data_IF_036415592938
#
_entry.id   IF_036415592938
#
_cell.length_a   1.000
_cell.length_b   1.000
_cell.length_c   1.000
_cell.angle_alpha   90.00
_cell.angle_beta   90.00
_cell.angle_gamma   90.00
#
_symmetry.space_group_name_H-M   'P 1'
#
loop_
_entity.id
_entity.type
_entity.pdbx_description
1 polymer ?
#
# COMPACT_ATOMS: atom_id res chain seq x y z
N UNK A 1 -4.92 34.52 -8.28
CA UNK A 1 -4.07 33.46 -8.30
C UNK A 1 -4.78 32.70 -8.75
N UNK A 2 -5.65 31.93 -8.74
CA UNK A 2 -6.59 31.26 -9.71
C UNK A 2 -6.88 31.30 -11.80
N UNK A 3 -6.91 32.75 -11.94
CA UNK A 3 -6.48 33.38 -13.23
C UNK A 3 -4.82 33.11 -13.70
N UNK A 4 -3.84 32.67 -12.90
CA UNK A 4 -2.70 31.87 -13.41
C UNK A 4 -2.92 30.84 -13.81
N UNK A 5 -3.29 29.79 -12.94
CA UNK A 5 -3.65 28.55 -13.48
C UNK A 5 -4.34 27.98 -14.73
N UNK A 6 -5.47 28.41 -14.99
CA UNK A 6 -6.14 29.09 -16.06
C UNK A 6 -5.54 29.12 -17.13
N UNK A 7 -4.67 29.78 -17.27
CA UNK A 7 -3.72 29.94 -18.36
C UNK A 7 -2.41 29.03 -18.88
N UNK A 8 -2.01 28.48 -17.59
CA UNK A 8 -0.77 27.15 -18.25
C UNK A 8 -1.85 25.78 -18.60
N UNK A 9 -2.94 25.81 -18.54
CA UNK A 9 -3.97 24.26 -18.88
C UNK A 9 -4.83 25.15 -20.29
N UNK A 10 -4.42 25.80 -21.30
CA UNK A 10 -4.76 26.31 -22.63
C UNK A 10 -4.40 25.28 -23.54
N UNK A 11 -5.71 24.48 -24.30
CA UNK A 11 -5.57 23.46 -25.50
C UNK A 11 -4.96 23.13 -26.05
N UNK A 12 -3.63 22.88 -25.58
CA UNK A 12 -2.42 22.17 -26.70
C UNK A 12 -2.33 20.82 -25.87
N UNK A 13 -2.13 19.90 -26.67
CA UNK A 13 -1.72 18.98 -25.92
C UNK A 13 0.05 18.89 -25.28
N UNK A 14 -0.35 19.65 -24.10
CA UNK A 14 0.98 19.43 -23.39
C UNK A 14 1.63 18.45 -22.88
N UNK A 15 2.39 18.13 -23.16
CA UNK A 15 3.55 17.15 -22.77
C UNK A 15 3.83 17.23 -21.25
N UNK A 16 2.90 16.29 -20.50
CA UNK A 16 2.89 16.94 -18.97
C UNK A 16 4.40 16.27 -18.81
N UNK A 17 5.13 17.43 -17.93
CA UNK A 17 6.63 17.49 -17.99
C UNK A 17 6.81 16.02 -16.98
N UNK A 18 7.78 15.16 -17.35
CA UNK A 18 8.20 14.39 -16.56
C UNK A 18 8.65 14.09 -15.42
N UNK A 19 8.99 13.56 -14.09
CA UNK A 19 9.51 13.35 -12.98
C UNK A 19 10.73 14.04 -12.78
N UNK A 20 11.50 13.21 -13.85
CA UNK A 20 13.06 13.64 -13.90
C UNK A 20 13.08 15.61 -14.19
N UNK A 21 12.23 16.20 -14.79
CA UNK A 21 12.30 17.78 -15.22
C UNK A 21 11.43 18.36 -14.36
N UNK A 22 10.72 17.64 -13.61
CA UNK A 22 9.98 18.67 -12.69
C UNK A 22 11.60 18.44 -11.34
N UNK A 23 11.82 17.27 -10.72
CA UNK A 23 12.64 16.97 -10.06
C UNK A 23 14.26 18.25 -10.00
N UNK A 24 14.50 18.25 -11.80
CA UNK A 24 15.44 19.17 -11.80
C UNK A 24 15.06 20.70 -11.96
N UNK A 25 14.26 21.09 -11.67
CA UNK A 25 13.85 22.55 -11.62
C UNK A 25 13.15 22.88 -10.27
N UNK A 26 12.68 21.88 -9.87
CA UNK A 26 11.49 22.38 -8.21
C UNK A 26 12.45 21.91 -7.13
N UNK A 27 12.64 22.49 -5.93
CA UNK A 27 13.00 21.94 -4.63
C UNK A 27 12.52 21.06 -4.12
N UNK A 28 12.29 20.00 -2.93
CA UNK A 28 11.28 19.05 -2.24
C UNK A 28 10.22 20.26 -1.42
N UNK A 29 10.33 21.63 -1.33
CA UNK A 29 9.26 21.72 -0.65
C UNK A 29 8.81 22.34 -1.66
N UNK A 30 8.92 23.30 -2.83
CA UNK A 30 8.38 23.04 -4.41
C UNK A 30 7.31 22.66 -4.46
N UNK A 31 7.94 21.06 -4.40
CA UNK A 31 7.16 19.83 -5.03
C UNK A 31 5.78 19.81 -4.30
N UNK A 32 6.19 19.58 -2.82
CA UNK A 32 5.74 18.80 -1.92
C UNK A 32 4.37 19.80 -1.94
N UNK A 33 4.85 21.45 -1.73
CA UNK A 33 3.80 22.35 -1.68
C UNK A 33 2.57 23.01 -2.67
N UNK A 34 2.89 22.27 -3.82
CA UNK A 34 2.00 22.08 -5.40
C UNK A 34 1.42 20.81 -4.98
N UNK A 35 1.58 19.86 -4.60
CA UNK A 35 1.30 18.59 -4.38
C UNK A 35 -0.27 18.49 -3.29
N UNK A 36 0.08 19.22 -2.51
CA UNK A 36 -1.02 20.07 -1.51
C UNK A 36 -1.99 21.12 -2.35
N UNK A 37 -1.52 21.97 -2.79
CA UNK A 37 -2.36 23.00 -3.40
C UNK A 37 -3.06 21.93 -4.45
N UNK A 38 -2.58 21.20 -5.68
CA UNK A 38 -3.26 20.61 -6.50
C UNK A 38 -4.40 19.20 -5.69
N UNK A 39 -3.90 18.64 -4.64
CA UNK A 39 -4.47 17.89 -4.16
C UNK A 39 -5.86 18.15 -3.27
N UNK A 40 -5.72 19.14 -2.63
CA UNK A 40 -6.88 20.12 -2.20
C UNK A 40 -7.81 20.81 -3.48
N UNK A 41 -7.65 21.40 -4.44
CA UNK A 41 -8.25 21.49 -5.95
C UNK A 41 -9.12 20.13 -6.30
N UNK A 42 -8.00 19.36 -6.58
CA UNK A 42 -8.71 17.97 -7.41
C UNK A 42 -10.01 17.43 -5.94
N UNK A 43 -9.86 17.56 -5.27
CA UNK A 43 -10.93 17.34 -3.90
C UNK A 43 -12.42 17.61 -4.19
N UNK A 44 -12.23 19.13 -4.65
CA UNK A 44 -13.20 20.45 -5.34
C UNK A 44 -13.48 19.79 -6.59
N UNK A 45 -12.71 19.89 -7.62
CA UNK A 45 -13.18 19.39 -8.86
C UNK A 45 -12.50 18.68 -9.60
N UNK A 46 -12.65 17.60 -9.63
CA UNK A 46 -11.27 16.02 -10.24
C UNK A 46 -11.00 16.83 -11.92
N UNK A 47 -9.86 16.64 -12.25
CA UNK A 47 -9.39 16.50 -13.22
C UNK A 47 -8.25 15.64 -13.49
N UNK A 48 -8.33 14.91 -14.95
CA UNK A 48 -7.49 13.50 -14.97
C UNK A 48 -6.11 14.33 -15.42
N UNK A 49 -5.88 15.60 -15.41
CA UNK A 49 -4.56 15.75 -16.16
C UNK A 49 -4.10 16.11 -14.85
N UNK A 50 -4.78 16.75 -13.69
CA UNK A 50 -4.38 17.53 -12.68
C UNK A 50 -3.66 15.66 -11.63
N UNK A 51 -4.57 14.53 -11.85
CA UNK A 51 -4.08 13.57 -11.22
C UNK A 51 -2.87 12.87 -11.73
N UNK A 52 -2.75 13.04 -13.07
CA UNK A 52 -1.25 12.88 -13.64
C UNK A 52 -0.44 13.47 -13.44
N UNK A 53 -0.56 14.86 -13.02
CA UNK A 53 0.60 15.17 -12.77
C UNK A 53 0.88 15.36 -11.38
N UNK A 54 -0.25 14.90 -10.12
CA UNK A 54 0.04 14.47 -8.57
C UNK A 54 0.56 13.50 -8.83
N UNK A 55 0.75 12.31 -9.67
CA UNK A 55 1.69 11.24 -9.74
C UNK A 55 2.99 11.75 -9.73
N UNK A 56 3.14 12.45 -10.99
CA UNK A 56 4.72 12.55 -11.40
C UNK A 56 5.46 13.75 -10.54
N UNK A 57 4.78 15.15 -9.38
CA UNK A 57 5.27 15.88 -8.54
C UNK A 57 5.67 14.65 -7.47
N UNK A 58 4.64 13.96 -6.88
CA UNK A 58 4.98 12.97 -6.05
C UNK A 58 6.12 12.06 -6.06
N UNK A 59 6.18 11.81 -7.62
CA UNK A 59 7.75 10.80 -7.79
C UNK A 59 8.97 11.75 -7.49
N UNK A 60 8.75 13.03 -8.70
CA UNK A 60 9.91 13.57 -8.04
C UNK A 60 10.51 13.80 -7.01
N UNK A 61 9.46 14.77 -5.85
CA UNK A 61 9.48 14.59 -4.25
C UNK A 61 9.99 13.10 -3.76
N UNK A 62 9.43 12.30 -4.04
CA UNK A 62 9.88 11.12 -3.46
C UNK A 62 11.17 10.63 -4.11
N UNK A 63 11.68 10.71 -4.74
CA UNK A 63 13.27 10.81 -5.59
C UNK A 63 14.34 11.52 -4.48
N UNK A 64 13.92 12.93 -4.47
CA UNK A 64 14.52 13.97 -3.50
C UNK A 64 14.98 13.68 -1.93
N UNK A 65 13.73 13.25 -1.87
CA UNK A 65 13.85 12.51 -0.37
C UNK A 65 14.56 11.24 -0.30
N UNK A 66 14.76 10.36 -0.71
CA UNK A 66 15.78 9.37 -0.67
C UNK A 66 16.80 9.86 -0.40
N UNK A 67 17.53 10.82 -1.45
CA UNK A 67 18.13 11.62 -1.45
C UNK A 67 18.99 12.37 -0.02
N UNK A 68 18.18 12.69 0.75
CA UNK A 68 18.42 13.15 1.81
C UNK A 68 18.44 12.13 3.44
N UNK A 69 19.94 12.30 4.12
CA UNK A 69 19.88 11.35 5.11
C UNK A 69 19.12 11.96 6.08
N UNK A 70 18.63 10.63 6.59
CA UNK A 70 17.64 10.57 7.75
C UNK A 70 18.29 11.01 8.90
N UNK A 71 18.11 12.47 9.49
CA UNK A 71 18.57 12.36 10.81
C UNK A 71 17.54 12.28 12.01
N UNK A 72 18.86 11.05 12.61
CA UNK A 72 18.14 10.07 13.53
C UNK A 72 16.58 9.82 13.48
N UNK A 73 15.48 9.78 12.48
CA UNK A 73 14.25 8.93 12.80
C UNK A 73 14.02 7.91 13.52
N UNK A 74 13.43 7.68 14.74
CA UNK A 74 12.97 6.60 15.32
C UNK A 74 11.60 6.06 15.62
N UNK A 75 11.05 5.31 15.38
CA UNK A 75 9.83 4.55 15.94
C UNK A 75 8.93 5.10 17.27
N UNK A 76 8.25 5.19 17.83
CA UNK A 76 7.82 6.09 18.38
C UNK A 76 7.53 4.67 19.91
N UNK A 77 7.33 5.50 21.37
CA UNK A 77 7.84 3.94 22.29
C UNK A 77 6.08 3.53 22.29
N UNK A 78 6.24 2.29 22.63
CA UNK A 78 4.96 1.70 22.63
C UNK A 78 3.89 1.50 23.52
N UNK A 79 2.59 1.74 23.25
CA UNK A 79 2.02 1.84 24.40
C UNK A 79 0.93 0.40 24.82
N UNK A 80 1.73 -0.37 25.13
CA UNK A 80 1.40 -1.34 25.43
C UNK A 80 -0.17 -1.87 26.58
N UNK A 81 -0.26 -1.30 27.17
CA UNK A 81 -1.35 -0.91 28.34
C UNK A 81 -2.82 -0.29 27.70
N UNK A 82 -2.68 0.25 26.48
CA UNK A 82 -3.39 0.33 25.55
C UNK A 82 -4.43 -0.78 24.73
N UNK A 83 -3.60 -1.19 24.14
CA UNK A 83 -3.50 -2.62 23.32
C UNK A 83 -4.77 -3.71 24.45
N UNK A 84 -5.89 -4.01 23.65
CA UNK A 84 -7.07 -5.10 24.39
C UNK A 84 -6.23 -5.89 24.58
N UNK A 85 -6.68 -6.88 25.00
CA UNK A 85 -6.29 -8.51 25.17
C UNK A 85 -7.05 -9.37 23.97
N UNK A 86 -6.46 -10.20 23.28
CA UNK A 86 -7.20 -10.84 22.27
C UNK A 86 -7.87 -12.29 22.70
N UNK A 87 -7.89 -12.55 23.33
CA UNK A 87 -8.48 -13.97 24.21
C UNK A 87 -8.60 -15.19 23.36
N UNK A 88 -7.07 -15.21 21.89
CA UNK A 88 -6.89 -16.15 21.84
C UNK A 88 -7.23 -15.41 19.89
N UNK A 89 -7.90 -14.44 20.16
CA UNK A 89 -8.39 -14.22 18.45
C UNK A 89 -7.00 -12.94 18.14
N UNK A 90 -7.33 -12.13 16.95
CA UNK A 90 -6.61 -10.69 16.83
C UNK A 90 -7.19 -9.80 17.05
N UNK A 91 -6.92 -9.04 18.29
CA UNK A 91 -7.75 -8.12 18.81
C UNK A 91 -7.63 -6.26 18.20
N UNK A 92 -8.85 -6.20 17.75
CA UNK A 92 -9.04 -5.26 16.92
C UNK A 92 -9.19 -4.06 17.58
N UNK A 93 -8.56 -2.51 17.46
CA UNK A 93 -8.67 -1.46 17.86
C UNK A 93 -9.98 -0.52 16.86
N UNK A 94 -10.47 0.10 17.46
CA UNK A 94 -11.21 1.45 16.37
C UNK A 94 -10.07 2.20 16.17
N UNK A 95 -10.79 3.36 14.97
CA UNK A 95 -10.10 3.76 14.51
C UNK A 95 -9.90 5.47 15.45
N UNK A 96 -10.43 5.29 16.57
CA UNK A 96 -10.22 6.78 17.71
C UNK A 96 -9.19 6.56 18.63
N UNK A 97 -8.93 4.85 18.76
CA UNK A 97 -7.79 4.44 19.77
C UNK A 97 -6.11 4.50 18.88
N UNK A 98 -6.18 4.78 17.31
CA UNK A 98 -5.06 4.21 16.66
C UNK A 98 -4.08 5.37 16.90
N UNK A 99 -3.26 5.22 17.67
CA UNK A 99 -1.82 6.37 17.60
C UNK A 99 -0.75 5.34 17.07
N UNK A 100 0.27 6.31 16.53
CA UNK A 100 1.98 5.75 16.46
C UNK A 100 2.22 4.81 17.69
N UNK A 101 1.90 5.14 19.03
CA UNK A 101 2.19 4.05 19.89
C UNK A 101 1.63 2.80 19.79
N UNK A 102 0.08 3.42 19.80
CA UNK A 102 -0.32 1.74 19.87
C UNK A 102 -0.06 0.88 19.06
N UNK A 103 0.04 1.74 17.48
CA UNK A 103 0.65 1.15 16.36
C UNK A 103 2.11 -0.04 16.71
N UNK A 104 2.85 0.94 17.18
CA UNK A 104 3.74 0.39 17.69
C UNK A 104 3.98 -0.85 18.70
N UNK A 105 2.88 -0.54 19.49
CA UNK A 105 2.75 -1.59 20.80
C UNK A 105 2.32 -3.35 19.60
N UNK A 106 0.96 -2.49 18.93
CA UNK A 106 0.55 -3.65 18.09
C UNK A 106 1.73 -4.63 17.29
N UNK A 107 2.61 -4.30 16.73
CA UNK A 107 3.68 -4.52 16.33
C UNK A 107 4.67 -5.48 16.92
N UNK A 108 4.97 -4.57 17.41
CA UNK A 108 5.58 -5.24 18.83
C UNK A 108 5.66 -6.33 19.27
N UNK A 109 3.95 -6.72 19.66
CA UNK A 109 3.11 -7.84 20.08
C UNK A 109 2.57 -8.90 19.37
N UNK A 110 2.19 -8.58 18.39
CA UNK A 110 1.01 -9.11 17.91
C UNK A 110 2.04 -9.46 16.60
N UNK A 111 2.77 -8.79 16.08
CA UNK A 111 3.17 -8.38 14.91
C UNK A 111 2.41 -8.21 13.52
N UNK A 112 1.28 -7.31 13.90
CA UNK A 112 0.45 -6.53 13.30
C UNK A 112 -0.26 -5.58 14.17
N UNK A 113 -1.01 -4.98 13.74
CA UNK A 113 -2.40 -4.28 14.41
C UNK A 113 -3.75 -4.45 13.75
N UNK A 114 -4.32 -4.68 13.89
CA UNK A 114 -5.90 -4.31 13.39
C UNK A 114 -7.05 -3.48 13.97
N UNK A 115 -6.94 -2.75 12.92
CA UNK A 115 -7.91 -1.60 12.82
C UNK A 115 -9.34 -1.42 12.53
N UNK A 116 -10.62 -1.33 12.82
CA UNK A 116 -11.80 -1.78 12.69
C UNK A 116 -12.94 -0.67 12.01
N UNK A 117 -13.27 -0.58 11.05
CA UNK A 117 -14.26 0.49 10.41
C UNK A 117 -12.83 2.01 10.14
N UNK A 118 -12.25 1.76 10.01
CA UNK A 118 -11.35 3.01 9.34
C UNK A 118 -12.02 3.84 8.43
N UNK A 119 -12.14 3.05 7.26
CA UNK A 119 -13.44 3.63 6.00
C UNK A 119 -14.67 3.02 6.42
N UNK A 120 -15.84 3.77 6.03
CA UNK A 120 -17.17 3.31 6.05
C UNK A 120 -17.32 2.38 4.94
N UNK A 121 -18.53 1.17 5.55
CA UNK A 121 -18.94 0.91 4.04
C UNK A 121 -18.88 1.08 2.76
N UNK A 122 -19.78 2.42 2.90
CA UNK A 122 -20.18 3.35 1.74
C UNK A 122 -18.63 3.39 0.58
N UNK A 123 -17.71 3.95 1.43
CA UNK A 123 -16.31 4.54 0.70
C UNK A 123 -15.68 3.22 0.43
N UNK A 124 -15.48 1.91 0.93
CA UNK A 124 -14.97 0.87 0.79
C UNK A 124 -15.49 0.60 -0.62
N UNK A 125 -17.28 0.30 -0.82
CA UNK A 125 -17.66 0.02 -1.69
C UNK A 125 -17.53 0.79 -3.22
N UNK A 126 -17.56 2.31 -2.82
CA UNK A 126 -17.38 3.20 -3.75
C UNK A 126 -15.21 2.81 -4.41
N UNK A 127 -15.19 2.09 -3.66
CA UNK A 127 -13.11 2.01 -3.90
C UNK A 127 -13.17 0.75 -4.84
N UNK A 128 -13.99 0.16 -4.45
CA UNK A 128 -14.50 -1.37 -4.74
C UNK A 128 -14.79 -0.79 -6.81
N UNK A 129 -15.68 -0.32 -6.78
CA UNK A 129 -15.97 -0.03 -7.82
C UNK A 129 -15.53 0.67 -8.85
N UNK A 130 -14.71 1.90 -8.15
CA UNK A 130 -13.18 2.18 -9.28
C UNK A 130 -12.56 1.30 -9.25
N UNK A 131 -12.31 0.44 -8.57
CA UNK A 131 -11.05 -0.59 -8.79
C UNK A 131 -11.38 -1.78 -10.03
N UNK A 132 -12.57 -2.07 -9.90
CA UNK A 132 -13.25 -2.74 -11.28
C UNK A 132 -13.20 -1.94 -12.79
N UNK A 133 -13.64 -0.81 -12.36
CA UNK A 133 -12.97 0.59 -13.79
C UNK A 133 -11.77 0.44 -14.07
N UNK A 134 -10.51 0.37 -13.10
CA UNK A 134 -9.04 0.48 -13.37
C UNK A 134 -9.04 -0.99 -14.21
N UNK A 135 -9.28 -2.23 -13.74
CA UNK A 135 -9.88 -3.54 -14.53
C UNK A 135 -9.81 -3.56 -16.11
N UNK A 136 -11.08 -3.42 -15.61
CA UNK A 136 -11.94 -2.76 -17.30
C UNK A 136 -11.04 -1.84 -17.98
N UNK A 137 -10.68 -0.61 -17.77
CA UNK A 137 -9.88 -0.23 -18.68
C UNK A 137 -8.55 -1.03 -19.07
N UNK A 138 -7.49 -1.58 -18.24
CA UNK A 138 -6.95 -2.30 -18.59
C UNK A 138 -7.09 -3.39 -19.66
N UNK A 139 -8.15 -3.94 -19.59
CA UNK A 139 -8.63 -4.89 -20.21
C UNK A 139 -9.13 -4.62 -21.75
N UNK A 140 -9.53 -3.30 -21.60
CA UNK A 140 -9.68 -2.60 -22.96
C UNK A 140 -8.51 -2.08 -23.54
N UNK A 141 -7.49 -1.93 -23.06
CA UNK A 141 -6.41 -1.64 -23.45
C UNK A 141 -5.75 -2.82 -24.63
N UNK A 142 -5.59 -3.66 -23.34
CA UNK A 142 -5.35 -5.13 -23.57
C UNK A 142 -5.81 -5.56 -24.93
N UNK A 143 -7.33 -5.38 -25.08
CA UNK A 143 -8.14 -5.99 -25.96
C UNK A 143 -7.86 -4.57 -27.34
N UNK A 144 -7.17 -3.92 -27.64
CA UNK A 144 -6.82 -2.73 -28.80
C UNK A 144 -7.94 -1.55 -28.68
N UNK A 145 -8.80 -1.56 -27.42
CA UNK A 145 -9.82 -0.61 -27.65
C UNK A 145 -9.95 0.36 -26.72
N UNK A 146 -10.57 1.57 -26.95
CA UNK A 146 -9.74 2.96 -26.16
C UNK A 146 -10.28 2.40 -24.29
N UNK A 147 -9.12 3.01 -23.66
CA UNK A 147 -9.34 2.99 -22.15
C UNK A 147 -9.51 4.14 -21.62
N UNK A 148 -10.41 5.05 -20.59
CA UNK A 148 -10.18 5.63 -19.72
C UNK A 148 -8.72 6.10 -19.17
N UNK A 149 -7.97 7.14 -19.39
CA UNK A 149 -6.38 7.28 -18.96
C UNK A 149 -6.22 7.73 -17.31
N UNK A 150 -7.94 8.21 -17.00
CA UNK A 150 -7.47 8.40 -15.60
C UNK A 150 -7.51 7.02 -14.41
N UNK A 151 -8.13 5.59 -15.01
CA UNK A 151 -8.56 4.43 -13.91
C UNK A 151 -7.12 3.90 -14.62
N UNK A 152 -6.57 3.53 -16.03
CA UNK A 152 -5.54 3.51 -16.43
C UNK A 152 -4.81 4.05 -17.69
N UNK A 153 -3.59 4.06 -17.10
CA UNK A 153 -2.52 4.73 -17.73
C UNK A 153 -0.86 3.84 -17.31
N UNK A 154 -0.08 3.54 -17.73
CA UNK A 154 1.32 2.98 -17.26
C UNK A 154 2.10 3.99 -16.47
N UNK A 155 2.48 3.89 -15.67
CA UNK A 155 2.97 5.29 -14.78
C UNK A 155 4.96 4.70 -15.60
N UNK A 156 5.64 6.04 -15.68
CA UNK A 156 6.64 5.45 -16.50
C UNK A 156 7.87 5.41 -15.37
N UNK A 157 8.28 4.22 -15.31
CA UNK A 157 9.11 3.84 -14.64
C UNK A 157 10.86 4.16 -14.98
N UNK A 158 11.86 4.75 -14.33
CA UNK A 158 12.72 5.10 -14.82
C UNK A 158 13.57 3.59 -14.48
N UNK A 159 14.71 3.28 -15.38
CA UNK A 159 15.61 2.10 -15.85
C UNK A 159 16.12 1.84 -14.38
N UNK A 160 16.20 2.19 -13.43
CA UNK A 160 17.39 2.23 -11.79
C UNK A 160 15.92 1.31 -11.48
N UNK A 161 14.35 1.69 -11.31
CA UNK A 161 13.32 0.88 -10.55
C UNK A 161 13.00 0.03 -11.91
N UNK A 162 13.19 -0.46 -13.01
CA UNK A 162 12.71 -1.14 -13.33
C UNK A 162 13.56 -2.82 -13.55
N UNK A 163 12.90 -3.37 -12.88
CA UNK A 163 13.30 -4.93 -11.85
C UNK A 163 12.43 -6.27 -12.63
N UNK A 164 13.06 -6.97 -13.36
CA UNK A 164 12.06 -8.38 -13.56
C UNK A 164 11.48 -8.74 -12.47
N UNK A 165 12.33 -9.04 -11.66
CA UNK A 165 11.56 -9.81 -10.42
C UNK A 165 10.00 -9.13 -9.71
N UNK A 166 9.85 -7.52 -9.62
CA UNK A 166 8.69 -7.13 -9.59
C UNK A 166 8.28 -6.27 -10.88
N UNK A 167 7.73 -6.53 -11.65
CA UNK A 167 7.29 -6.52 -13.24
C UNK A 167 5.95 -6.50 -12.89
N UNK A 168 5.50 -5.08 -13.18
CA UNK A 168 4.12 -5.19 -13.77
C UNK A 168 3.11 -6.52 -13.75
N UNK A 169 3.87 -7.23 -15.47
CA UNK A 169 3.12 -8.01 -15.47
C UNK A 169 2.85 -9.39 -14.51
N UNK A 170 3.96 -9.37 -13.42
CA UNK A 170 3.88 -10.58 -12.79
C UNK A 170 2.53 -9.79 -11.11
N UNK A 171 2.75 -8.36 -10.89
CA UNK A 171 1.15 -7.92 -10.39
C UNK A 171 0.10 -8.75 -11.22
N UNK A 172 -0.03 -8.45 -12.38
CA UNK A 172 -1.19 -8.36 -12.94
C UNK A 172 -1.55 -9.95 -13.09
N UNK A 173 -0.63 -10.81 -13.01
CA UNK A 173 -0.75 -12.43 -13.21
C UNK A 173 -1.13 -12.93 -11.48
N UNK A 174 -1.15 -11.97 -10.80
CA UNK A 174 -1.48 -11.83 -9.32
C UNK A 174 -2.63 -11.66 -8.64
N UNK A 175 -3.76 -10.82 -9.68
CA UNK A 175 -4.39 -10.10 -9.49
C UNK A 175 -4.42 -8.94 -8.91
N UNK A 176 -3.41 -8.50 -9.29
CA UNK A 176 -3.28 -6.88 -8.86
C UNK A 176 -3.20 -6.09 -10.00
N UNK A 177 -3.23 -4.42 -9.43
CA UNK A 177 -2.39 -3.23 -10.36
C UNK A 177 -1.91 -2.34 -9.15
N UNK A 178 -0.44 -1.65 -10.21
CA UNK A 178 0.33 -0.91 -9.42
C UNK A 178 -0.95 0.50 -9.40
N UNK A 179 -0.86 1.09 -8.20
CA UNK A 179 -2.04 1.87 -8.14
C UNK A 179 -1.53 3.35 -8.52
N UNK A 180 -0.17 3.33 -8.68
CA UNK A 180 0.59 4.79 -9.67
C UNK A 180 -0.19 4.34 -10.98
N UNK A 181 0.08 3.21 -11.96
CA UNK A 181 -0.68 3.29 -12.97
C UNK A 181 -2.64 3.61 -13.28
N UNK A 182 -3.17 3.87 -12.25
CA UNK A 182 -4.43 4.51 -11.81
C UNK A 182 -4.53 5.84 -11.07
N UNK A 183 -4.01 7.06 -12.23
CA UNK A 183 -4.12 8.17 -11.11
C UNK A 183 -5.18 8.51 -10.18
N UNK A 184 -6.87 8.05 -10.67
CA UNK A 184 -7.29 8.34 -10.58
C UNK A 184 -7.72 7.88 -8.88
N UNK A 185 -7.43 6.71 -9.11
CA UNK A 185 -7.33 6.01 -7.50
C UNK A 185 -6.03 6.36 -6.85
N UNK A 186 -5.34 6.47 -6.97
CA UNK A 186 -3.76 6.54 -6.23
C UNK A 186 -4.02 8.34 -5.70
N UNK A 187 -5.03 9.14 -6.32
CA UNK A 187 -5.55 10.31 -5.77
C UNK A 187 -6.69 10.15 -4.71
N UNK A 188 -7.59 9.09 -5.29
CA UNK A 188 -9.03 8.59 -3.63
C UNK A 188 -8.50 7.78 -2.79
N UNK A 189 -7.26 7.24 -2.73
CA UNK A 189 -6.65 6.31 -1.79
C UNK A 189 -6.20 7.44 -0.40
N UNK A 190 -5.22 8.14 -1.16
CA UNK A 190 -4.43 9.04 -0.35
C UNK A 190 -5.46 10.04 0.30
N UNK A 191 -6.65 10.46 -0.49
CA UNK A 191 -7.40 11.17 0.19
C UNK A 191 -8.27 10.38 1.70
N UNK A 192 -8.80 9.46 0.71
CA UNK A 192 -9.30 8.38 2.02
C UNK A 192 -8.45 8.05 3.07
N UNK A 193 -7.43 7.87 3.07
CA UNK A 193 -6.19 8.03 4.36
C UNK A 193 -6.10 9.57 5.15
N UNK A 194 -5.83 10.19 4.43
CA UNK A 194 -6.04 11.69 4.76
C UNK A 194 -7.09 12.04 5.38
N UNK A 195 -8.72 12.00 5.62
CA UNK A 195 -9.49 12.15 5.60
C UNK A 195 -10.00 10.99 7.03
N UNK A 196 -9.16 9.78 7.10
CA UNK A 196 -9.53 8.72 8.25
C UNK A 196 -8.08 9.39 9.34
N UNK A 197 -7.20 10.37 8.92
CA UNK A 197 -5.93 10.36 9.54
C UNK A 197 -4.88 9.39 9.34
N UNK A 198 -5.10 8.71 8.57
CA UNK A 198 -3.62 7.59 8.14
C UNK A 198 -2.04 7.91 7.88
N UNK A 199 -2.76 9.21 7.15
CA UNK A 199 -1.04 9.84 7.22
C UNK A 199 -0.78 10.27 7.94
N UNK A 200 -0.87 10.91 9.03
CA UNK A 200 -0.65 11.74 9.99
C UNK A 200 -0.06 10.51 11.06
N UNK A 201 -0.91 9.02 10.93
CA UNK A 201 -0.34 8.05 11.66
C UNK A 201 1.12 7.69 11.26
N UNK A 202 0.73 7.37 10.21
CA UNK A 202 1.97 6.85 9.15
C UNK A 202 3.15 7.63 9.64
N UNK A 203 2.95 8.72 9.30
CA UNK A 203 4.22 9.98 9.44
C UNK A 203 5.04 9.81 10.79
N UNK A 204 4.10 9.93 11.89
CA UNK A 204 4.53 10.03 12.90
C UNK A 204 5.00 8.33 13.82
N UNK A 205 4.58 7.55 13.03
CA UNK A 205 5.29 6.10 13.33
C UNK A 205 6.08 5.97 12.72
N UNK A 206 6.46 6.48 10.97
CA UNK A 206 7.79 6.05 10.64
C UNK A 206 9.39 7.30 11.09
N UNK A 207 8.44 8.27 11.84
CA UNK A 207 9.23 9.32 12.30
C UNK A 207 10.09 10.47 11.79
N UNK A 208 9.25 10.58 10.44
CA UNK A 208 10.02 11.02 8.97
C UNK A 208 9.19 11.34 8.06
N UNK A 209 8.93 11.96 6.81
CA UNK A 209 8.17 12.15 5.47
C UNK A 209 8.42 10.28 4.48
N UNK A 210 6.83 10.23 4.81
CA UNK A 210 6.94 8.89 3.78
C UNK A 210 6.52 8.90 2.29
N UNK A 211 7.20 7.78 2.08
CA UNK A 211 6.99 7.71 0.58
C UNK A 211 6.16 6.11 0.77
N UNK A 212 5.27 6.50 -0.81
CA UNK A 212 4.74 4.86 -0.99
C UNK A 212 5.48 4.28 -2.46
N UNK A 213 5.81 3.08 -2.10
CA UNK A 213 6.66 2.19 -2.85
C UNK A 213 6.08 1.66 -4.32
N UNK A 214 5.85 2.23 -5.58
CA UNK A 214 5.07 2.08 -7.15
C UNK A 214 5.05 0.68 -7.05
N UNK A 215 5.93 -0.08 -7.06
CA UNK A 215 5.80 -1.93 -6.91
C UNK A 215 4.88 -2.16 -5.87
N UNK A 216 4.89 -1.67 -4.92
CA UNK A 216 4.74 -2.28 -3.64
C UNK A 216 2.99 -1.57 -2.83
N UNK A 217 2.47 -0.67 -3.86
CA UNK A 217 1.45 -0.52 -4.00
C UNK A 217 0.35 -1.18 -4.56
N UNK A 218 -1.00 -1.29 -4.45
CA UNK A 218 -1.58 -2.66 -5.27
C UNK A 218 -2.72 -2.46 -5.08
N UNK A 219 -3.45 -2.15 -5.91
CA UNK A 219 -5.12 -2.38 -6.17
C UNK A 219 -5.26 -3.92 -5.92
N UNK A 220 -5.91 -5.04 -5.31
CA UNK A 220 -5.85 -6.16 -5.14
C UNK A 220 -7.31 -6.91 -5.73
N UNK A 221 -7.80 -7.73 -6.57
CA UNK A 221 -8.80 -8.52 -7.09
C UNK A 221 -8.48 -9.82 -6.68
N UNK A 222 -8.09 -10.55 -6.11
CA UNK A 222 -7.96 -12.16 -5.64
C UNK A 222 -8.90 -12.70 -5.90
N UNK A 223 -8.75 -14.00 -6.55
CA UNK A 223 -10.09 -14.97 -6.54
C UNK A 223 -9.62 -16.02 -5.73
N UNK A 224 -10.82 -17.16 -5.51
CA UNK A 224 -10.44 -18.19 -4.28
C UNK A 224 -9.65 -19.06 -4.53
N UNK A 225 -9.46 -19.19 -5.88
CA UNK A 225 -8.10 -20.34 -6.51
C UNK A 225 -6.42 -19.92 -6.62
N UNK A 226 -6.70 -18.58 -6.04
CA UNK A 226 -5.27 -17.65 -5.74
C UNK A 226 -4.25 -18.78 -5.00
N UNK A 227 -2.96 -18.94 -4.99
CA UNK A 227 -2.33 -19.61 -4.19
C UNK A 227 -1.16 -18.39 -3.70
N UNK A 228 -0.65 -17.95 -2.70
CA UNK A 228 0.09 -17.76 -1.96
C UNK A 228 1.00 -18.12 -1.14
N UNK A 229 2.41 -18.17 -1.29
CA UNK A 229 2.70 -18.84 -0.01
C UNK A 229 3.58 -17.87 1.09
N UNK A 230 3.04 -18.65 2.37
CA UNK A 230 3.78 -17.80 3.71
C UNK A 230 5.25 -17.42 3.30
N UNK A 231 5.21 -15.98 3.86
CA UNK A 231 6.35 -15.13 3.81
C UNK A 231 6.36 -13.63 4.26
N UNK A 232 7.38 -13.39 4.55
CA UNK A 232 7.92 -11.89 5.68
C UNK A 232 8.53 -11.29 4.58
N UNK A 233 7.43 -9.22 3.98
CA UNK A 233 8.54 -8.69 2.95
C UNK A 233 9.86 -8.45 3.33
N UNK A 234 10.11 -8.64 4.67
CA UNK A 234 11.95 -8.53 4.65
C UNK A 234 12.64 -9.17 4.35
N UNK A 235 12.37 -10.59 3.26
CA UNK A 235 12.96 -11.32 3.27
C UNK A 235 13.44 -10.78 1.57
N UNK A 236 12.92 -9.84 1.11
CA UNK A 236 13.27 -9.20 -0.82
C UNK A 236 13.38 -7.50 -0.08
N UNK A 237 12.79 -6.80 1.17
CA UNK A 237 13.39 -5.70 1.23
C UNK A 237 14.56 -4.99 1.93
N UNK A 238 14.53 -6.07 2.43
CA UNK A 238 15.69 -5.76 3.11
C UNK A 238 15.67 -4.91 4.67
N UNK A 239 16.38 -4.70 5.41
CA UNK A 239 16.62 -3.43 6.30
C UNK A 239 16.17 -2.24 6.10
N UNK A 240 14.55 -1.89 6.48
CA UNK A 240 13.93 -0.74 6.14
C UNK A 240 13.09 -0.27 7.22
N UNK A 241 12.91 0.81 7.25
CA UNK A 241 11.64 1.38 8.20
C UNK A 241 10.53 1.56 7.30
N UNK A 242 9.42 0.59 7.53
CA UNK A 242 8.58 0.41 6.41
C UNK A 242 7.18 0.14 7.50
N UNK A 243 6.16 0.31 7.17
CA UNK A 243 4.50 0.05 7.00
C UNK A 243 3.52 -0.07 6.58
N UNK A 244 3.24 -1.52 6.20
CA UNK A 244 1.87 -2.14 5.24
C UNK A 244 0.38 -1.42 5.88
N UNK A 245 -0.37 -1.08 5.09
CA UNK A 245 -1.06 -0.46 5.12
C UNK A 245 -2.10 -1.36 4.14
N UNK A 246 -2.58 -2.38 4.89
CA UNK A 246 -3.57 -3.80 4.14
C UNK A 246 -4.94 -3.47 4.57
N UNK A 247 -5.48 -2.69 3.39
CA UNK A 247 -6.80 -2.12 3.57
C UNK A 247 -8.26 -3.50 2.82
N UNK A 248 -9.15 -3.56 3.51
CA UNK A 248 -9.96 -4.60 3.35
C UNK A 248 -11.21 -3.72 2.45
N UNK A 249 -11.59 -4.03 1.41
CA UNK A 249 -12.75 -3.26 0.55
C UNK A 249 -13.88 -4.33 0.55
N UNK A 250 -13.85 -5.72 1.02
CA UNK A 250 -15.07 -6.54 0.66
C UNK A 250 -14.59 -7.57 2.29
N UNK A 251 -15.89 -7.81 2.65
CA UNK A 251 -15.72 -8.98 3.41
C UNK A 251 -14.95 -10.48 2.84
N UNK A 252 -13.55 -10.44 4.00
CA UNK A 252 -12.95 -11.68 3.29
C UNK A 252 -12.23 -12.77 4.67
N UNK A 253 -11.88 -13.21 4.52
CA UNK A 253 -11.27 -14.37 5.76
C UNK A 253 -12.49 -15.82 5.50
N UNK A 254 -13.71 -15.78 5.36
CA UNK A 254 -14.27 -16.79 5.44
C UNK A 254 -15.11 -17.08 4.04
N UNK A 255 -15.96 -16.26 3.21
CA UNK A 255 -16.49 -16.76 2.05
C UNK A 255 -15.67 -15.90 0.59
N UNK A 256 -14.40 -15.29 1.27
CA UNK A 256 -13.42 -15.06 0.22
C UNK A 256 -11.78 -14.59 0.86
N UNK A 257 -10.88 -15.04 -0.25
CA UNK A 257 -10.02 -15.01 0.56
C UNK A 257 -9.37 -13.90 1.64
N UNK A 258 -8.60 -14.27 2.50
CA UNK A 258 -8.30 -13.27 3.34
C UNK A 258 -6.70 -13.34 3.52
N UNK A 259 -6.86 -13.28 5.04
CA UNK A 259 -4.68 -13.46 5.09
C UNK A 259 -4.81 -14.65 6.42
N UNK A 260 -3.86 -15.07 5.90
CA UNK A 260 -3.22 -16.06 7.67
C UNK A 260 -2.29 -15.45 8.20
N UNK A 261 -2.09 -15.65 9.26
CA UNK A 261 -1.26 -14.77 10.05
C UNK A 261 -0.92 -15.71 11.25
N UNK A 262 0.72 -15.45 11.39
CA UNK A 262 1.09 -15.99 12.91
C UNK A 262 1.47 -14.57 13.40
N UNK A 263 0.29 -14.83 14.48
CA UNK A 263 0.15 -13.70 15.38
C UNK A 263 0.85 -13.49 16.22
N UNK A 264 2.30 -12.68 16.22
CA UNK A 264 2.93 -12.99 17.06
C UNK A 264 4.33 -11.93 16.69
N UNK A 265 5.20 -10.95 17.41
CA UNK A 265 6.39 -10.51 16.52
C UNK A 265 7.44 -11.59 16.45
N UNK A 266 8.06 -11.23 14.92
CA UNK A 266 9.14 -12.63 14.76
C UNK A 266 10.76 -11.31 14.68
N UNK A 267 12.01 -11.68 15.18
CA UNK A 267 12.98 -10.93 15.31
C UNK A 267 13.88 -11.23 14.21
N UNK A 268 13.25 -12.19 12.96
CA UNK A 268 14.37 -12.41 12.13
C UNK A 268 13.38 -13.00 10.99
N UNK A 269 14.05 -13.16 9.73
CA UNK A 269 13.32 -13.65 8.79
C UNK A 269 13.40 -15.31 8.95
N UNK A 270 12.15 -16.08 8.26
CA UNK A 270 12.27 -17.66 8.62
C UNK A 270 12.99 -17.69 7.07
N UNK A 271 13.62 -19.06 6.74
CA UNK A 271 14.14 -19.25 6.41
C UNK A 271 13.09 -19.76 5.17
N UNK A 272 13.42 -19.46 3.48
CA UNK A 272 12.40 -19.59 2.35
C UNK A 272 12.89 -20.83 1.56
N UNK A 273 12.09 -21.56 0.81
CA UNK A 273 12.27 -22.50 -0.35
C UNK A 273 12.98 -23.68 0.94
N UNK A 274 12.12 -24.26 1.60
CA UNK A 274 12.63 -25.16 2.90
C UNK A 274 11.08 -26.17 2.17
N UNK A 275 11.66 -27.33 2.50
CA UNK A 275 10.74 -28.80 2.37
C UNK A 275 9.09 -28.55 2.28
N UNK A 276 8.42 -28.44 1.17
CA UNK A 276 6.94 -27.81 1.25
C UNK A 276 6.57 -26.88 0.85
N UNK A 277 7.57 -25.73 0.93
CA UNK A 277 7.30 -24.70 0.19
C UNK A 277 6.37 -24.61 -1.13
N UNK A 278 6.09 -23.78 -1.11
CA UNK A 278 5.11 -23.76 -2.53
C UNK A 278 6.26 -23.01 -3.68
N UNK A 279 6.90 -21.76 -3.57
CA UNK A 279 7.84 -21.17 -4.31
C UNK A 279 9.08 -21.55 -3.53
N UNK A 280 10.09 -20.72 -4.32
CA UNK A 280 11.75 -21.18 -3.22
C UNK A 280 12.01 -19.51 -2.34
N UNK A 281 10.85 -18.08 -2.31
CA UNK A 281 10.89 -17.10 -1.91
C UNK A 281 9.59 -17.16 -0.83
N UNK A 282 9.00 -18.47 -0.83
CA UNK A 282 8.21 -18.80 0.22
C UNK A 282 8.52 -19.86 1.53
N UNK A 283 7.83 -19.45 2.58
CA UNK A 283 8.16 -20.37 4.07
C UNK A 283 7.00 -21.66 3.83
N UNK A 284 7.45 -22.76 3.87
CA UNK A 284 6.59 -24.11 3.71
C UNK A 284 5.31 -23.64 5.17
N UNK A 285 4.14 -24.40 4.66
CA UNK A 285 2.83 -24.24 5.70
C UNK A 285 3.19 -24.82 6.98
N UNK A 286 4.24 -25.77 6.93
CA UNK A 286 4.74 -26.38 8.19
C UNK A 286 5.57 -25.49 9.07
N UNK A 287 6.42 -25.22 8.29
CA UNK A 287 7.33 -24.28 9.29
C UNK A 287 6.43 -23.50 9.58
N UNK A 288 5.47 -22.24 9.38
CA UNK A 288 4.96 -21.59 9.85
C UNK A 288 4.10 -21.56 10.76
N UNK A 289 3.10 -22.90 11.03
CA UNK A 289 2.56 -23.72 12.04
C UNK A 289 4.06 -23.49 13.39
N UNK A 290 4.78 -24.53 12.84
CA UNK A 290 6.29 -24.46 13.98
C UNK A 290 6.37 -22.99 14.75
N UNK A 291 6.62 -21.93 13.61
CA UNK A 291 7.11 -20.65 14.25
C UNK A 291 5.95 -20.19 14.82
N UNK A 292 4.67 -20.20 14.90
CA UNK A 292 3.43 -19.45 15.51
C UNK A 292 3.45 -20.42 16.67
N UNK A 293 3.26 -21.47 17.25
CA UNK A 293 3.45 -22.43 18.27
C UNK A 293 2.31 -22.50 19.02
N UNK A 294 2.26 -22.03 20.40
CA UNK A 294 1.10 -22.06 20.94
C UNK A 294 0.35 -20.98 20.73
N UNK A 295 0.63 -20.07 19.78
CA UNK A 295 -0.21 -18.90 19.47
C UNK A 295 -1.30 -19.63 18.33
N UNK A 296 -0.50 -20.00 17.62
CA UNK A 296 -1.56 -20.91 16.42
C UNK A 296 -1.24 -19.86 15.39
N UNK A 297 -1.74 -19.97 14.10
CA UNK A 297 -2.32 -19.44 12.72
C UNK A 297 -3.80 -19.37 12.84
N UNK A 298 -3.59 -17.77 13.03
CA UNK A 298 -5.30 -17.52 12.84
C UNK A 298 -5.26 -16.64 11.52
N UNK A 299 -6.53 -16.94 11.21
CA UNK A 299 -6.98 -16.29 10.24
C UNK A 299 -8.04 -14.96 10.38
N UNK A 300 -8.25 -14.27 10.44
CA UNK A 300 -9.10 -13.01 11.02
C UNK A 300 -10.16 -12.79 10.14
N UNK A 301 -11.17 -12.44 9.82
CA UNK A 301 -12.54 -12.13 9.27
C UNK A 301 -11.88 -10.50 9.21
N UNK A 302 -12.02 -9.77 8.23
CA UNK A 302 -12.31 -8.42 7.75
C UNK A 302 -13.16 -8.23 7.40
N UNK A 303 -14.12 -6.94 7.87
CA UNK A 303 -15.37 -6.03 7.17
C UNK A 303 -14.62 -5.56 6.11
N UNK A 304 -15.46 -4.74 5.38
CA UNK A 304 -15.17 -3.58 4.31
C UNK A 304 -15.14 -2.38 5.39
N UNK A 305 -13.42 -1.74 5.00
CA UNK A 305 -13.32 -0.44 5.68
C UNK A 305 -12.03 -0.81 6.88
N UNK A 306 -12.02 -2.19 7.05
CA UNK A 306 -10.99 -2.28 8.52
C UNK A 306 -9.61 -2.24 7.59
N UNK A 307 -8.17 -2.16 8.19
CA UNK A 307 -7.11 -2.01 8.12
C UNK A 307 -6.16 -3.28 9.21
N UNK A 308 -5.13 -3.45 8.51
CA UNK A 308 -4.28 -4.36 9.01
C UNK A 308 -2.85 -3.92 8.68
N UNK A 309 -2.62 -3.55 10.02
CA UNK A 309 -0.92 -2.49 9.53
C UNK A 309 0.16 -3.67 10.24
N UNK A 310 1.09 -3.88 9.56
CA UNK A 310 2.15 -4.40 9.96
C UNK A 310 3.62 -3.97 9.45
N UNK A 311 4.35 -4.69 9.96
CA UNK A 311 5.70 -4.43 9.35
C UNK A 311 6.35 -5.11 8.57
N UNK A 312 7.53 -5.03 7.75
CA UNK A 312 8.36 -6.54 7.21
C UNK A 312 8.75 -7.66 7.46
N UNK A 313 8.47 -7.66 8.58
CA UNK A 313 8.93 -9.15 9.87
C UNK A 313 7.52 -9.76 9.90
N UNK A 314 6.82 -9.68 9.14
CA UNK A 314 5.01 -9.82 9.64
C UNK A 314 5.03 -11.35 8.65
N UNK A 315 5.03 -12.27 9.19
CA UNK A 315 4.86 -13.65 8.79
C UNK A 315 3.25 -13.94 8.58
N UNK A 316 2.94 -13.79 7.13
CA UNK A 316 1.62 -14.01 6.22
C UNK A 316 1.53 -15.05 5.25
N UNK A 317 0.36 -15.04 4.78
CA UNK A 317 -0.06 -15.63 3.42
C UNK A 317 -1.84 -15.45 2.84
N UNK A 318 -1.66 -14.80 1.99
CA UNK A 318 -3.04 -14.99 1.51
C UNK A 318 -3.73 -16.30 1.82
N UNK A 319 -5.10 -16.10 2.39
CA UNK A 319 -5.98 -17.24 2.68
C UNK A 319 -6.99 -17.62 1.91
N UNK A 320 -6.40 -18.74 0.40
CA UNK A 320 -7.34 -18.95 -0.62
C UNK A 320 -7.65 -20.28 0.24
N UNK A 321 -9.11 -20.41 -0.51
CA UNK A 321 -9.81 -21.94 -0.30
C UNK A 321 -10.56 -22.16 -1.36
N UNK A 322 -10.71 -23.44 -2.03
CA UNK A 322 -11.23 -23.91 -3.14
C UNK A 322 -13.06 -24.04 -2.43
N UNK A 323 -13.15 -23.70 -1.70
CA UNK A 323 -14.71 -23.65 -0.71
C UNK A 323 -15.53 -22.39 -1.06
N UNK A 324 -13.99 -21.38 -1.02
CA UNK A 324 -14.60 -19.90 -1.15
C UNK A 324 -15.21 -19.55 -2.27
N UNK A 325 -16.12 -18.54 -2.43
CA UNK A 325 -17.10 -18.51 -3.50
C UNK A 325 -17.17 -16.97 -4.28
N UNK A 326 -15.98 -15.79 -3.48
CA UNK A 326 -16.07 -14.46 -4.20
C UNK A 326 -14.69 -14.28 -4.70
N UNK A 327 -14.12 -13.20 -4.80
CA UNK A 327 -13.65 -12.63 -4.92
C UNK A 327 -13.07 -11.48 -3.86
N UNK A 328 -11.28 -11.31 -3.15
CA UNK A 328 -11.33 -10.35 -2.32
C UNK A 328 -10.77 -9.10 -3.30
N UNK A 329 -11.65 -7.95 -2.52
CA UNK A 329 -11.15 -6.84 -3.02
C UNK A 329 -10.25 -5.72 -2.12
N UNK A 330 -9.54 -5.30 -2.09
CA UNK A 330 -8.31 -4.71 -0.93
C UNK A 330 -7.07 -3.70 -1.82
N UNK A 331 -6.96 -2.92 -1.01
CA UNK A 331 -5.48 -2.43 -1.10
C UNK A 331 -4.12 -2.40 -0.47
N UNK A 332 -3.36 -2.63 -0.89
CA UNK A 332 -1.66 -3.00 -0.05
C UNK A 332 -1.18 -2.10 -0.07
N UNK A 333 -0.35 -1.25 0.14
CA UNK A 333 -0.03 0.04 0.58
C UNK A 333 1.35 -0.02 0.88
N UNK A 334 2.83 -0.35 1.00
CA UNK A 334 3.89 -0.37 1.89
C UNK A 334 4.55 1.41 1.87
N UNK A 335 3.94 1.63 2.72
CA UNK A 335 4.93 2.94 3.48
C UNK A 335 6.41 3.07 3.69
N UNK A 336 6.99 3.88 3.49
CA UNK A 336 8.73 3.70 3.60
C UNK A 336 8.96 5.34 4.69
N UNK A 337 10.06 4.90 5.45
CA UNK A 337 10.54 6.65 5.69
C UNK A 337 11.06 6.50 5.04
N UNK A 338 11.35 8.02 4.27
CA UNK A 338 12.38 8.38 3.01
C UNK A 338 13.62 7.80 2.95
N UNK A 339 14.54 8.08 4.68
CA UNK A 339 16.04 7.41 4.46
C UNK A 339 15.93 6.46 4.81
N UNK A 340 15.18 5.46 4.77
CA UNK A 340 15.15 3.91 4.77
C UNK A 340 14.35 3.19 4.06
N UNK A 341 14.34 3.82 2.48
CA UNK A 341 13.24 3.31 1.84
C UNK A 341 14.48 2.15 0.77
N UNK A 342 14.27 1.30 0.45
CA UNK A 342 13.96 0.01 -0.51
C UNK A 342 14.84 1.11 -2.07
N UNK A 343 16.23 1.07 -2.03
CA UNK A 343 16.81 1.70 -3.39
C UNK A 343 16.36 0.93 -4.92
N UNK A 344 15.89 -0.14 -4.93
CA UNK A 344 15.28 -0.74 -5.93
C UNK A 344 13.62 -0.58 -6.52
N UNK A 345 13.33 0.40 -5.21
CA UNK A 345 11.25 0.88 -5.76
C UNK A 345 11.50 2.23 -6.03
N UNK A 346 10.53 2.57 -6.57
CA UNK A 346 10.39 3.68 -7.40
C UNK A 346 9.46 4.68 -5.93
N UNK A 347 9.75 5.80 -5.86
CA UNK A 347 8.86 6.23 -4.25
C UNK A 347 7.82 7.34 -5.11
N UNK A 348 6.84 7.41 -4.12
CA UNK A 348 6.01 8.53 -4.40
C UNK A 348 6.00 8.75 -3.16
N UNK A 349 6.05 10.58 -2.53
CA UNK A 349 5.93 11.19 -1.50
C UNK A 349 4.44 11.00 -0.94
N UNK A 350 4.12 11.33 0.07
CA UNK A 350 2.84 11.32 0.59
C UNK A 350 2.65 12.71 1.08
#
# INVERSE_FOLDING_TARGET
MLSRLRRKLGSGVDVAETPAELAARMSTEELLAEVEELSASNREHRDPGVEVRLVNLRHAAGIQLLDREGEGASFPEPAFDRLPDGNGELAGITREELTPEVLRAGILRDGCLLVRGVLSRSEAENLVDQINAAFDALGALHSGRPADPGYYREFPLEARFNREDHARAWTVSGGGLWVADSPHLMSEMLDCFDRAGLTDVITDYLGEHPAISVQKCTLRKVDPDAGHGWHQDGAVLGTVRALNVWLALSRCGDESPGMDIVPKRLDRIIPTGTEGAIFEWSVSPQLAEEVAGEAGVLRPIFEPGDVLLFDEMFLHSTAADPSMKKSRMAIESWFFGASASPEQYAPLAV
#
